data_IF_521998279148
#
_entry.id   IF_521998279148
#
_cell.length_a   1.000
_cell.length_b   1.000
_cell.length_c   1.000
_cell.angle_alpha   90.00
_cell.angle_beta   90.00
_cell.angle_gamma   90.00
#
_symmetry.space_group_name_H-M   'P 1'
#
loop_
_entity.id
_entity.type
_entity.pdbx_description
1 polymer ?
#
# COMPACT_ATOMS: atom_id res chain seq x y z
N UNK A 1 -26.73 6.33 55.60
CA UNK A 1 -26.12 5.81 54.96
C UNK A 1 -25.67 6.04 53.38
N UNK A 2 -24.99 6.98 53.08
CA UNK A 2 -25.11 7.34 51.66
C UNK A 2 -23.44 6.20 50.83
N UNK A 3 -24.52 5.28 50.18
CA UNK A 3 -23.62 4.20 49.58
C UNK A 3 -23.33 5.14 47.89
N UNK A 4 -21.78 5.68 48.36
CA UNK A 4 -21.09 5.95 46.91
C UNK A 4 -21.02 5.03 45.75
N UNK A 5 -21.60 4.91 44.55
CA UNK A 5 -21.57 4.42 43.40
C UNK A 5 -20.14 5.26 42.74
N UNK A 6 -19.13 4.78 42.79
CA UNK A 6 -18.02 5.26 41.81
C UNK A 6 -17.97 4.45 40.27
N UNK A 7 -18.59 5.11 39.79
CA UNK A 7 -19.00 4.88 38.16
C UNK A 7 -17.30 4.86 37.34
N UNK A 8 -16.84 3.83 37.64
CA UNK A 8 -15.25 3.64 36.98
C UNK A 8 -15.38 3.86 35.49
N UNK A 9 -15.92 5.06 34.48
CA UNK A 9 -15.65 5.41 33.21
C UNK A 9 -14.53 4.34 32.62
N UNK A 10 -14.64 2.98 32.36
CA UNK A 10 -13.63 2.34 31.33
C UNK A 10 -13.27 3.02 30.07
N UNK A 11 -12.62 4.33 29.66
CA UNK A 11 -12.29 4.46 28.57
C UNK A 11 -11.68 3.28 27.89
N UNK A 12 -12.42 2.70 27.73
CA UNK A 12 -11.68 1.66 25.95
C UNK A 12 -11.32 2.86 24.70
N UNK A 13 -10.31 2.84 25.10
CA UNK A 13 -9.11 3.52 23.99
C UNK A 13 -9.61 2.16 22.85
N UNK A 14 -10.80 2.26 21.62
CA UNK A 14 -10.34 1.70 20.93
C UNK A 14 -9.75 2.22 19.65
N UNK A 15 -8.02 1.76 19.71
CA UNK A 15 -7.15 1.65 18.40
C UNK A 15 -7.90 1.41 17.68
N UNK A 16 -8.50 2.25 16.49
CA UNK A 16 -9.29 2.05 15.79
C UNK A 16 -7.94 2.52 14.70
N UNK A 17 -7.09 1.26 14.01
CA UNK A 17 -6.71 1.34 12.97
C UNK A 17 -7.24 1.40 12.03
N UNK A 18 -7.15 3.07 11.55
CA UNK A 18 -7.68 3.32 10.40
C UNK A 18 -6.40 3.03 9.11
N UNK A 19 -7.00 3.25 8.21
CA UNK A 19 -6.47 3.57 6.49
C UNK A 19 -5.05 4.63 6.69
N UNK A 20 -4.12 4.61 6.13
CA UNK A 20 -3.38 5.48 6.00
C UNK A 20 -3.55 6.74 5.73
N UNK A 21 -3.69 8.10 6.40
CA UNK A 21 -3.81 9.24 6.94
C UNK A 21 -2.34 10.21 6.26
N UNK A 22 -3.24 11.42 6.26
CA UNK A 22 -2.26 12.91 5.72
C UNK A 22 -1.35 12.56 7.30
N UNK A 23 -0.29 13.25 7.50
CA UNK A 23 0.63 13.37 8.43
C UNK A 23 1.03 11.96 9.14
N UNK A 24 0.53 11.00 8.20
CA UNK A 24 1.23 9.66 8.76
C UNK A 24 2.61 9.62 8.51
N UNK A 25 3.49 8.99 9.85
CA UNK A 25 4.74 8.84 9.54
C UNK A 25 5.32 7.76 8.77
N UNK A 26 5.53 7.74 7.24
CA UNK A 26 6.36 6.08 6.62
C UNK A 26 7.72 5.86 6.73
N UNK A 27 8.64 6.62 7.67
CA UNK A 27 9.60 6.27 7.89
C UNK A 27 10.36 4.80 8.70
N UNK A 28 9.10 4.61 9.05
CA UNK A 28 9.61 2.65 9.64
C UNK A 28 8.42 1.74 8.71
N UNK A 29 8.35 2.36 7.27
CA UNK A 29 7.85 1.37 6.26
C UNK A 29 9.11 0.59 5.49
N UNK A 30 8.79 -0.67 5.80
CA UNK A 30 9.71 -1.99 5.40
C UNK A 30 8.91 -2.67 4.79
N UNK A 31 9.26 -3.51 3.48
CA UNK A 31 8.60 -4.69 3.14
C UNK A 31 9.41 -5.47 2.50
N UNK A 32 9.19 -6.64 1.82
CA UNK A 32 10.08 -7.42 0.82
C UNK A 32 8.96 -7.31 -0.77
N UNK A 33 10.24 -7.29 -1.34
CA UNK A 33 9.16 -7.62 -3.16
C UNK A 33 9.32 -9.27 -3.13
N UNK A 34 8.86 -9.20 -4.71
CA UNK A 34 8.62 -10.71 -5.15
C UNK A 34 9.97 -11.12 -5.47
N UNK A 35 11.36 -10.74 -5.07
CA UNK A 35 13.03 -11.20 -5.57
C UNK A 35 13.10 -11.53 -3.68
N UNK A 36 12.81 -11.30 -2.57
CA UNK A 36 13.08 -11.35 -0.66
C UNK A 36 13.75 -10.31 -1.09
N UNK A 37 14.10 -9.40 -1.76
CA UNK A 37 14.36 -7.52 -1.48
C UNK A 37 13.60 -6.83 -0.71
N UNK A 38 14.17 -6.25 0.83
CA UNK A 38 13.92 -5.39 1.45
C UNK A 38 13.72 -4.12 0.84
N UNK A 39 12.61 -3.44 0.81
CA UNK A 39 12.77 -2.00 0.39
C UNK A 39 11.68 -1.15 1.33
N UNK A 40 12.60 0.28 1.76
CA UNK A 40 12.09 0.56 2.90
C UNK A 40 11.86 2.38 1.97
N UNK A 41 10.89 2.86 2.59
CA UNK A 41 10.72 4.33 2.51
C UNK A 41 11.66 5.17 3.02
N UNK A 42 12.04 6.08 2.12
CA UNK A 42 13.48 6.95 2.21
C UNK A 42 13.10 8.50 1.69
N UNK A 43 13.63 9.44 2.42
CA UNK A 43 13.36 11.16 1.94
C UNK A 43 13.67 11.28 0.13
N UNK A 44 13.97 10.13 -0.48
CA UNK A 44 13.93 10.09 -1.60
C UNK A 44 12.90 9.51 -2.48
N UNK A 45 11.81 8.43 -1.60
CA UNK A 45 11.10 7.88 -2.01
C UNK A 45 9.64 9.67 -2.01
N UNK A 46 8.81 9.24 -3.40
CA UNK A 46 7.67 10.59 -3.48
C UNK A 46 6.47 9.99 -3.80
N UNK A 47 6.87 8.96 -3.81
CA UNK A 47 5.23 8.78 -4.23
C UNK A 47 4.92 6.44 -4.01
N UNK A 48 4.16 6.25 -3.15
CA UNK A 48 3.60 4.69 -2.86
C UNK A 48 2.12 4.44 -3.36
N UNK A 49 2.26 3.54 -4.56
CA UNK A 49 1.25 2.71 -5.41
C UNK A 49 0.86 1.40 -4.55
N UNK A 50 -0.52 1.73 -4.31
CA UNK A 50 -0.87 0.43 -3.35
C UNK A 50 -2.24 0.12 -4.22
N UNK A 51 -2.45 -0.99 -4.72
CA UNK A 51 -3.28 -2.16 -5.93
C UNK A 51 -3.76 -3.61 -4.26
N UNK A 52 -4.69 -3.04 -3.67
CA UNK A 52 -5.51 -3.97 -2.54
C UNK A 52 -6.30 -5.16 -3.18
N UNK A 53 -6.81 -4.75 -4.03
CA UNK A 53 -7.44 -5.67 -5.34
C UNK A 53 -6.88 -6.62 -6.38
N UNK A 54 -6.81 -7.86 -7.17
CA UNK A 54 -6.23 -8.48 -8.25
C UNK A 54 -6.84 -7.99 -9.62
N UNK A 55 -7.69 -7.17 -9.74
CA UNK A 55 -7.54 -6.55 -11.02
C UNK A 55 -7.01 -4.95 -11.31
N UNK A 56 -6.90 -4.36 -9.89
CA UNK A 56 -5.61 -3.12 -9.60
C UNK A 56 -4.40 -3.87 -9.75
N UNK A 57 -3.95 -4.54 -9.48
CA UNK A 57 -2.80 -5.19 -8.98
C UNK A 57 -2.65 -5.76 -10.47
N UNK A 58 -3.11 -6.23 -11.37
CA UNK A 58 -2.94 -7.01 -12.48
C UNK A 58 -3.03 -5.60 -13.55
N UNK A 59 -3.96 -4.46 -13.78
CA UNK A 59 -3.89 -3.25 -14.14
C UNK A 59 -2.51 -2.51 -14.41
N UNK A 60 -1.93 -2.59 -13.27
CA UNK A 60 -0.50 -1.98 -12.62
C UNK A 60 0.42 -3.08 -13.50
N UNK A 61 0.76 -4.03 -13.02
CA UNK A 61 1.80 -4.69 -13.94
C UNK A 61 1.60 -4.70 -15.61
N UNK A 62 0.40 -4.49 -16.18
CA UNK A 62 0.31 -4.33 -17.23
C UNK A 62 0.65 -2.67 -17.62
N UNK A 63 0.23 -1.60 -17.15
CA UNK A 63 0.89 -0.61 -17.10
C UNK A 63 2.76 -0.84 -17.31
N UNK A 64 3.22 -1.27 -16.33
CA UNK A 64 4.32 -1.17 -16.11
C UNK A 64 5.37 -1.76 -16.49
N UNK A 65 5.16 -3.07 -17.10
CA UNK A 65 5.28 -3.91 -18.59
C UNK A 65 6.03 -2.70 -20.06
N UNK A 66 4.68 -1.84 -20.10
CA UNK A 66 4.83 -0.77 -21.30
C UNK A 66 5.98 -0.05 -21.05
N UNK A 67 6.55 0.31 -19.65
CA UNK A 67 7.33 1.14 -19.53
C UNK A 67 9.13 0.59 -19.29
N UNK A 68 9.76 1.47 -19.08
CA UNK A 68 11.23 1.17 -19.21
C UNK A 68 11.50 0.13 -17.84
N UNK A 69 12.06 -0.79 -17.65
CA UNK A 69 12.64 -1.57 -16.22
C UNK A 69 12.90 -0.67 -14.80
N UNK A 70 13.58 0.87 -14.80
CA UNK A 70 14.19 1.74 -13.90
C UNK A 70 12.73 2.75 -13.30
N UNK A 71 11.33 2.68 -14.77
CA UNK A 71 10.38 3.64 -14.56
C UNK A 71 10.06 4.02 -13.06
N UNK A 72 9.86 3.38 -12.21
CA UNK A 72 9.80 3.33 -10.54
C UNK A 72 10.79 4.12 -9.86
N UNK A 73 11.89 3.38 -10.30
CA UNK A 73 12.84 4.02 -9.71
C UNK A 73 13.33 5.33 -10.16
N UNK A 74 13.39 5.61 -11.37
CA UNK A 74 13.53 6.91 -12.14
C UNK A 74 12.38 8.25 -11.48
N UNK A 75 11.51 7.72 -10.77
CA UNK A 75 10.22 8.35 -10.49
C UNK A 75 10.20 8.51 -9.16
N UNK A 76 11.50 8.04 -8.36
CA UNK A 76 11.13 7.73 -6.93
C UNK A 76 9.41 7.31 -6.45
N UNK A 77 8.91 6.08 -7.19
CA UNK A 77 7.82 5.40 -6.84
C UNK A 77 8.00 3.53 -6.21
N UNK A 78 7.32 3.38 -4.98
CA UNK A 78 7.25 2.24 -4.42
C UNK A 78 5.57 1.29 -5.21
N UNK A 79 5.83 0.45 -5.96
CA UNK A 79 4.48 -0.14 -5.95
C UNK A 79 4.96 -1.54 -5.20
N UNK A 80 3.29 -1.35 -4.79
CA UNK A 80 2.54 -2.23 -3.61
C UNK A 80 1.69 -3.16 -3.92
N UNK A 81 1.89 -4.30 -4.36
CA UNK A 81 0.21 -5.75 -3.96
C UNK A 81 0.15 -6.14 -3.06
N UNK A 82 -0.76 -6.04 -2.95
CA UNK A 82 -1.62 -6.65 -1.72
C UNK A 82 -2.13 -8.54 -2.41
N UNK A 83 -1.64 -9.32 -1.49
CA UNK A 83 -1.98 -10.46 -1.95
C UNK A 83 -2.75 -11.01 -0.74
N UNK A 84 -2.90 -10.78 0.52
CA UNK A 84 -3.10 -11.13 1.89
C UNK A 84 -4.62 -11.66 1.86
N UNK A 85 -5.96 -11.00 1.05
CA UNK A 85 -6.92 -11.93 0.55
C UNK A 85 -6.76 -13.16 -0.14
N UNK A 86 -5.58 -13.42 -0.46
CA UNK A 86 -5.91 -14.66 -1.27
C UNK A 86 -5.69 -15.62 -0.61
N UNK A 87 -6.60 -16.73 -1.07
CA UNK A 87 -6.04 -18.14 -0.31
C UNK A 87 -4.81 -18.55 -0.58
N UNK A 88 -3.98 -19.08 0.39
CA UNK A 88 -2.68 -19.80 0.80
C UNK A 88 -2.60 -20.12 -0.47
N UNK A 89 -2.99 -21.39 -0.79
CA UNK A 89 -3.07 -21.73 -1.96
C UNK A 89 -2.79 -21.35 -3.14
N UNK A 90 -3.59 -20.17 -3.57
CA UNK A 90 -3.26 -19.64 -4.72
C UNK A 90 -2.29 -18.60 -4.56
N UNK A 91 -1.60 -18.53 -3.12
CA UNK A 91 -0.53 -17.29 -3.18
C UNK A 91 0.33 -18.60 -3.88
N UNK A 92 0.41 -19.12 -2.99
CA UNK A 92 1.39 -20.84 -4.40
C UNK A 92 1.59 -20.37 -5.36
N UNK A 93 0.94 -20.38 -6.15
CA UNK A 93 1.04 -20.26 -7.57
C UNK A 93 1.12 -18.88 -8.15
N UNK A 94 0.51 -18.18 -7.59
CA UNK A 94 1.20 -16.26 -7.79
C UNK A 94 2.22 -15.63 -7.63
N UNK A 95 2.31 -16.11 -6.52
CA UNK A 95 3.92 -15.21 -6.10
C UNK A 95 4.69 -15.25 -6.89
N UNK A 96 5.12 -16.91 -7.30
CA UNK A 96 6.13 -16.62 -8.42
C UNK A 96 5.79 -16.50 -9.17
N UNK A 97 5.04 -16.13 -10.28
CA UNK A 97 4.81 -15.37 -11.23
C UNK A 97 4.81 -13.78 -11.23
N UNK A 98 5.00 -13.37 -10.30
CA UNK A 98 5.34 -12.19 -9.94
C UNK A 98 6.92 -12.06 -10.45
N UNK A 99 7.69 -13.13 -10.16
CA UNK A 99 9.07 -12.98 -10.29
C UNK A 99 9.32 -12.91 -11.95
N UNK A 100 8.48 -13.02 -12.66
CA UNK A 100 8.64 -12.77 -14.25
C UNK A 100 8.22 -11.39 -14.50
N UNK A 101 8.28 -10.56 -13.83
CA UNK A 101 7.88 -9.22 -13.80
C UNK A 101 9.70 -8.66 -13.24
N UNK A 102 9.87 -7.39 -14.57
CA UNK A 102 11.21 -6.76 -13.94
C UNK A 102 11.60 -5.91 -13.44
N UNK A 103 10.59 -5.30 -12.75
CA UNK A 103 10.47 -4.33 -11.85
C UNK A 103 10.15 -5.09 -10.41
N UNK A 104 10.19 -4.00 -9.46
CA UNK A 104 10.19 -4.37 -8.22
C UNK A 104 8.51 -4.24 -7.82
N UNK A 105 7.92 -5.63 -7.12
CA UNK A 105 6.82 -5.59 -6.62
C UNK A 105 7.11 -5.60 -4.98
N UNK A 106 6.69 -4.89 -4.30
CA UNK A 106 6.45 -4.90 -3.34
C UNK A 106 5.00 -5.87 -2.85
N UNK A 107 5.50 -7.08 -1.87
CA UNK A 107 3.93 -7.98 -1.72
C UNK A 107 3.32 -7.92 -0.10
N UNK A 108 2.38 -7.31 -0.05
CA UNK A 108 1.93 -7.63 1.38
C UNK A 108 1.28 -9.01 0.96
N UNK A 109 1.35 -10.16 1.78
CA UNK A 109 0.88 -11.48 2.49
C UNK A 109 0.20 -11.07 3.45
N UNK A 110 0.70 -10.51 4.77
CA UNK A 110 -0.07 -10.19 5.60
C UNK A 110 -1.09 -9.31 6.26
N UNK A 111 -2.32 -9.69 6.40
CA UNK A 111 -4.02 -9.37 6.83
C UNK A 111 -3.51 -7.90 7.13
N UNK A 112 -3.14 -8.49 8.52
CA UNK A 112 -2.27 -6.85 9.79
C UNK A 112 -1.55 -6.18 9.08
N UNK A 113 -0.59 -6.32 8.57
CA UNK A 113 0.36 -5.02 7.92
C UNK A 113 -0.51 -4.70 6.86
N UNK A 114 -1.38 -5.04 6.24
CA UNK A 114 -2.34 -4.73 4.95
C UNK A 114 -3.41 -3.84 5.36
N UNK A 115 -4.23 -4.31 6.48
CA UNK A 115 -4.71 -3.36 6.95
C UNK A 115 -4.69 -1.68 7.44
N UNK A 116 -3.13 -2.15 8.20
CA UNK A 116 -2.41 -0.43 8.47
C UNK A 116 -2.56 0.47 7.11
N UNK A 117 -2.87 -0.10 5.96
CA UNK A 117 -2.59 0.94 4.67
C UNK A 117 -3.89 0.95 3.88
N UNK A 118 -5.14 0.17 3.88
CA UNK A 118 -6.48 -0.24 3.43
C UNK A 118 -6.88 0.94 3.35
N UNK A 119 -7.99 1.66 3.11
CA UNK A 119 -8.89 2.28 2.57
C UNK A 119 -10.25 1.23 1.70
N UNK A 120 -10.86 0.73 2.94
CA UNK A 120 -11.66 0.02 2.20
C UNK A 120 -13.10 0.45 1.76
N UNK A 121 -13.10 1.85 1.90
CA UNK A 121 -14.00 2.64 0.75
C UNK A 121 -13.47 2.60 -0.74
N UNK A 122 -12.11 3.11 -0.71
CA UNK A 122 -11.77 2.79 -2.01
C UNK A 122 -10.92 2.11 -2.27
N UNK A 123 -11.10 0.75 -2.07
CA UNK A 123 -10.10 -0.43 -1.87
C UNK A 123 -10.09 -1.24 -3.34
N UNK A 124 -11.09 -0.83 -3.72
CA UNK A 124 -10.86 -1.37 -5.63
C UNK A 124 -10.37 -0.38 -6.24
N UNK A 125 -10.02 0.75 -5.79
CA UNK A 125 -9.26 1.55 -6.50
C UNK A 125 -7.87 1.69 -6.63
N UNK A 126 -6.61 2.21 -7.63
CA UNK A 126 -5.64 2.19 -7.39
C UNK A 126 -4.90 3.48 -6.52
N UNK A 127 -4.58 3.39 -5.20
CA UNK A 127 -4.04 4.33 -4.33
C UNK A 127 -2.70 4.80 -4.36
N UNK A 128 -2.91 6.17 -4.69
CA UNK A 128 -1.32 6.64 -4.76
C UNK A 128 -1.30 7.76 -3.07
N UNK A 129 -0.23 7.17 -2.31
CA UNK A 129 0.46 8.30 -1.22
C UNK A 129 1.48 8.71 -1.57
N UNK A 130 1.35 10.11 -1.52
CA UNK A 130 1.93 11.00 -1.66
C UNK A 130 3.12 11.67 -0.69
N UNK A 131 4.27 11.37 -0.25
CA UNK A 131 5.22 11.65 0.44
C UNK A 131 6.00 13.03 0.44
N UNK A 132 6.14 13.32 1.41
CA UNK A 132 7.06 15.03 1.41
C UNK A 132 8.13 14.92 2.84
N UNK A 133 9.17 14.03 2.67
CA UNK A 133 10.12 13.98 3.88
C UNK A 133 9.78 12.63 4.69
N UNK A 134 9.09 11.64 3.87
CA UNK A 134 8.64 10.05 4.60
C UNK A 134 7.62 10.71 5.03
N UNK A 135 7.16 11.84 5.23
CA UNK A 135 5.56 12.00 5.60
C UNK A 135 4.71 12.15 4.98
N UNK A 136 3.23 11.40 4.86
CA UNK A 136 2.08 11.49 4.07
C UNK A 136 1.66 12.89 3.85
N UNK A 137 1.73 13.53 2.76
CA UNK A 137 1.64 14.86 1.95
C UNK A 137 -0.03 14.68 1.46
N UNK A 138 -0.19 13.62 0.89
CA UNK A 138 -1.38 13.68 0.26
C UNK A 138 -1.65 12.21 -0.59
N UNK A 139 -3.01 12.04 -0.46
CA UNK A 139 -3.75 10.71 -0.50
C UNK A 139 -4.18 11.02 -2.25
N UNK A 140 -4.39 10.12 -2.92
CA UNK A 140 -5.39 10.20 -4.25
C UNK A 140 -5.34 8.54 -4.66
N UNK A 141 -6.87 8.72 -5.15
CA UNK A 141 -7.52 7.47 -5.66
C UNK A 141 -7.73 7.53 -7.10
N UNK A 142 -7.67 6.43 -8.14
CA UNK A 142 -7.50 6.07 -9.50
C UNK A 142 -8.20 4.96 -9.69
N UNK A 143 -9.38 5.61 -10.47
CA UNK A 143 -10.63 4.28 -11.02
C UNK A 143 -9.50 3.28 -12.05
N UNK A 144 -9.11 4.21 -12.85
CA UNK A 144 -8.36 2.83 -13.54
C UNK A 144 -7.03 3.59 -13.91
N UNK A 145 -5.92 2.56 -13.92
CA UNK A 145 -4.38 2.84 -14.18
C UNK A 145 -4.37 4.11 -15.69
N UNK A 146 -5.07 4.12 -16.80
CA UNK A 146 -5.16 5.02 -17.72
C UNK A 146 -5.34 7.00 -16.79
N UNK A 147 -6.06 6.63 -15.60
CA UNK A 147 -6.00 8.19 -15.06
C UNK A 147 -4.69 8.52 -14.45
N UNK A 148 -4.22 7.52 -13.80
CA UNK A 148 -2.65 7.37 -12.71
C UNK A 148 -2.09 7.40 -13.83
N UNK A 149 -1.69 6.70 -15.47
CA UNK A 149 -0.76 7.18 -16.58
C UNK A 149 -0.74 8.70 -16.33
N UNK A 150 -1.71 9.16 -16.75
CA UNK A 150 -2.04 10.59 -17.10
C UNK A 150 -0.89 11.88 -16.11
N UNK A 151 -1.72 11.23 -14.69
CA UNK A 151 -1.18 11.73 -13.07
C UNK A 151 0.35 11.73 -13.08
N UNK A 152 0.80 10.74 -13.57
CA UNK A 152 2.16 10.31 -13.71
C UNK A 152 3.22 10.99 -14.72
N UNK A 153 2.44 11.60 -15.34
CA UNK A 153 3.37 11.83 -16.90
C UNK A 153 3.42 13.60 -16.87
N UNK A 154 1.98 14.27 -16.01
CA UNK A 154 2.43 15.50 -15.58
C UNK A 154 3.72 16.07 -14.60
#
# INVERSE_FOLDING_TARGET
MYRRIILALLLLNTFVFGAISINDDMSNFKSLDQFDKEHKVTNQTKQMIFAFKKASGHSMKEFLVTKNTNYLNDKDIMFVADVSAMPTIIQWFALPSLKDYPFPIIVFNDDELSAKYKDEKNIEKIMVVILKNMIVSDIKHFDDVKLLEKYLEE
#
